data_IF_614262752140
#
_entry.id   IF_614262752140
#
_cell.length_a   1.000
_cell.length_b   1.000
_cell.length_c   1.000
_cell.angle_alpha   90.00
_cell.angle_beta   90.00
_cell.angle_gamma   90.00
#
_symmetry.space_group_name_H-M   'P 1'
#
loop_
_entity.id
_entity.type
_entity.pdbx_description
1 polymer ?
#
# COMPACT_ATOMS: atom_id res chain seq x y z
N UNK A 1 -7.59 0.22 -0.80
CA UNK A 1 -7.21 0.94 0.12
C UNK A 1 -7.88 2.07 -0.02
N UNK A 2 -7.98 2.89 1.43
CA UNK A 2 -8.71 4.26 0.79
C UNK A 2 -7.33 5.83 0.63
N UNK A 3 -6.28 5.20 0.40
CA UNK A 3 -5.38 5.97 0.26
C UNK A 3 -5.23 7.18 -1.07
N UNK A 4 -6.73 7.17 -2.47
CA UNK A 4 -6.63 7.75 -3.27
C UNK A 4 -5.72 7.86 -4.20
N UNK A 5 -5.53 9.20 -4.35
CA UNK A 5 -4.16 10.00 -4.92
C UNK A 5 -2.74 10.18 -4.13
N UNK A 6 -3.04 9.74 -2.80
CA UNK A 6 -2.01 9.75 -2.19
C UNK A 6 -0.83 9.36 -2.48
N UNK A 7 0.84 9.96 -1.84
CA UNK A 7 1.57 9.19 -2.38
C UNK A 7 2.77 9.36 -1.59
N UNK A 8 3.36 7.76 -1.77
CA UNK A 8 4.30 7.05 -0.69
C UNK A 8 5.55 7.00 -0.83
N UNK A 9 6.23 7.55 -0.34
CA UNK A 9 8.04 7.12 -0.43
C UNK A 9 8.32 5.81 -0.14
N UNK A 10 7.86 4.64 -0.78
CA UNK A 10 8.12 3.59 -0.39
C UNK A 10 9.41 2.84 -0.54
N UNK A 11 9.81 2.75 0.89
CA UNK A 11 11.00 1.81 0.98
C UNK A 11 11.13 0.47 0.94
N UNK A 12 12.05 0.24 0.54
CA UNK A 12 12.39 -0.95 0.34
C UNK A 12 12.92 -1.66 2.21
N UNK A 13 12.19 -3.11 2.53
CA UNK A 13 12.42 -3.50 3.38
C UNK A 13 13.85 -3.53 4.64
N UNK A 14 14.87 -3.83 2.94
CA UNK A 14 16.27 -4.28 3.23
C UNK A 14 17.12 -2.95 3.96
N UNK A 15 16.61 -1.52 3.15
CA UNK A 15 17.57 -0.65 3.52
C UNK A 15 17.52 0.20 4.77
N UNK A 16 16.50 -0.12 5.48
CA UNK A 16 16.98 0.59 7.13
C UNK A 16 17.69 -0.50 7.72
N UNK A 17 18.54 -1.45 7.30
CA UNK A 17 19.22 -2.49 7.80
C UNK A 17 20.53 -2.19 7.58
N UNK A 18 21.39 -1.68 6.96
CA UNK A 18 22.60 -1.07 7.22
C UNK A 18 22.65 0.44 7.36
N UNK A 19 22.25 1.61 7.79
CA UNK A 19 22.34 2.33 8.70
C UNK A 19 21.84 1.92 10.14
N UNK A 20 21.53 1.01 10.28
CA UNK A 20 20.80 0.38 11.73
C UNK A 20 22.17 -0.31 11.90
N UNK A 21 22.34 -0.92 11.31
CA UNK A 21 23.99 -1.66 11.73
C UNK A 21 24.98 -0.59 12.00
N UNK A 22 25.22 0.23 11.11
CA UNK A 22 25.65 1.24 10.89
C UNK A 22 26.34 1.63 12.80
N UNK A 23 25.05 2.40 12.88
CA UNK A 23 24.46 3.24 14.20
C UNK A 23 24.59 2.03 15.43
N UNK A 24 24.66 1.18 15.33
CA UNK A 24 24.90 -0.07 16.24
C UNK A 24 26.39 -0.15 16.65
N UNK A 25 27.20 -0.16 15.82
CA UNK A 25 28.50 -0.48 15.63
C UNK A 25 29.22 0.77 16.17
N UNK A 26 28.93 1.91 15.64
CA UNK A 26 29.49 3.53 16.62
C UNK A 26 28.16 3.93 16.66
N UNK A 27 27.74 4.27 17.83
CA UNK A 27 26.32 4.63 18.80
C UNK A 27 26.61 6.33 18.97
N UNK A 28 28.30 6.23 18.96
CA UNK A 28 28.84 7.85 19.15
C UNK A 28 28.36 9.15 18.18
N UNK A 29 27.26 10.25 18.43
CA UNK A 29 26.90 10.85 17.11
C UNK A 29 25.26 10.65 17.47
N UNK A 30 25.26 9.24 17.21
CA UNK A 30 23.55 9.17 16.64
C UNK A 30 22.44 9.24 18.14
N UNK A 31 23.39 9.25 18.81
CA UNK A 31 22.28 9.81 20.41
C UNK A 31 21.26 10.32 20.23
N UNK A 32 19.79 10.17 20.47
CA UNK A 32 18.70 11.46 20.26
C UNK A 32 18.71 11.60 19.18
N UNK A 33 18.93 11.48 18.19
CA UNK A 33 19.11 11.45 16.38
C UNK A 33 17.89 10.82 16.21
N UNK A 34 17.34 11.04 15.24
CA UNK A 34 15.72 10.35 14.61
C UNK A 34 16.21 10.87 12.95
N UNK A 35 16.47 9.51 12.09
CA UNK A 35 16.75 9.60 10.84
C UNK A 35 15.72 9.42 10.45
N UNK A 36 14.70 9.80 9.18
CA UNK A 36 13.87 9.74 8.00
C UNK A 36 14.57 8.46 7.34
N UNK A 37 13.69 7.72 7.19
CA UNK A 37 14.59 6.30 5.86
C UNK A 37 12.91 6.47 4.93
N UNK A 38 13.22 6.58 4.01
CA UNK A 38 12.40 6.70 2.90
C UNK A 38 12.81 5.63 1.37
N UNK A 39 12.06 5.57 1.00
CA UNK A 39 12.76 5.22 -0.78
C UNK A 39 12.93 6.81 -1.55
N UNK A 40 13.39 6.53 -2.77
CA UNK A 40 14.35 7.18 -3.03
C UNK A 40 13.20 8.30 -4.42
N UNK A 41 11.86 7.63 -4.33
CA UNK A 41 10.36 8.65 -4.92
C UNK A 41 9.47 8.31 -4.31
N UNK A 42 8.48 9.16 -4.38
CA UNK A 42 6.92 9.03 -3.77
C UNK A 42 6.29 8.73 -4.99
N UNK A 43 5.87 7.72 -4.64
CA UNK A 43 4.74 7.06 -5.90
C UNK A 43 3.04 6.86 -5.50
N UNK A 44 2.18 6.96 -6.38
CA UNK A 44 0.61 6.56 -6.15
C UNK A 44 0.40 5.53 -6.27
N UNK A 45 -0.37 4.44 -5.92
CA UNK A 45 -0.77 3.63 -6.04
C UNK A 45 -1.12 3.04 -7.07
N UNK A 46 -1.92 3.83 -8.07
CA UNK A 46 -1.56 3.93 -9.71
C UNK A 46 -0.22 3.55 -10.24
N UNK A 47 0.92 4.64 -10.04
CA UNK A 47 2.15 4.15 -10.69
C UNK A 47 2.54 3.18 -10.12
N UNK A 48 2.46 2.32 -8.75
CA UNK A 48 2.52 1.11 -8.13
C UNK A 48 2.01 0.04 -8.86
N UNK A 49 1.05 0.34 -9.41
CA UNK A 49 -0.15 -0.92 -9.81
C UNK A 49 0.59 -0.35 -11.29
N UNK A 50 0.91 0.07 -12.23
CA UNK A 50 1.54 0.14 -13.40
C UNK A 50 2.83 -0.58 -13.46
N UNK A 51 3.83 0.18 -12.40
CA UNK A 51 4.85 -0.89 -12.63
C UNK A 51 4.91 -2.10 -11.74
N UNK A 52 4.04 -2.77 -11.45
CA UNK A 52 3.62 -3.86 -11.28
C UNK A 52 2.72 -4.89 -12.04
N UNK A 53 1.85 -4.56 -13.20
CA UNK A 53 1.61 -4.86 -14.82
C UNK A 53 2.96 -4.99 -15.36
N UNK A 54 3.74 -4.13 -15.12
CA UNK A 54 5.48 -3.98 -16.75
C UNK A 54 5.74 -5.45 -16.02
N UNK A 55 6.40 -5.47 -14.60
CA UNK A 55 7.23 -6.28 -14.37
C UNK A 55 6.65 -8.00 -14.11
N UNK A 56 5.42 -7.98 -14.10
CA UNK A 56 4.48 -8.95 -13.69
C UNK A 56 4.00 -9.57 -14.90
N UNK A 57 4.12 -8.52 -16.01
CA UNK A 57 2.88 -9.33 -17.03
C UNK A 57 1.90 -9.29 -17.46
N UNK A 58 1.44 -9.30 -16.31
CA UNK A 58 -0.39 -9.25 -15.97
C UNK A 58 -1.02 -7.95 -15.20
N UNK A 59 -2.31 -7.64 -15.75
CA UNK A 59 -2.82 -6.17 -15.52
C UNK A 59 -2.68 -6.07 -13.68
N UNK A 60 -2.36 -5.37 -13.11
CA UNK A 60 -2.40 -4.80 -11.87
C UNK A 60 -3.40 -3.87 -11.89
N UNK A 61 -4.39 -3.41 -10.91
CA UNK A 61 -5.48 -2.86 -10.49
C UNK A 61 -5.00 -1.78 -9.34
N UNK A 62 -5.01 -0.30 -9.03
CA UNK A 62 -5.59 -0.15 -8.31
C UNK A 62 -7.20 0.44 -8.02
N UNK A 63 -7.93 -0.11 -6.62
CA UNK A 63 -9.43 0.24 -6.79
C UNK A 63 -9.37 0.87 -5.55
N UNK A 64 -9.19 2.46 -5.21
CA UNK A 64 -9.44 3.37 -4.10
C UNK A 64 -10.57 2.80 -3.38
N UNK A 65 -10.27 1.90 -2.19
CA UNK A 65 -11.93 2.27 -1.30
C UNK A 65 -12.03 3.32 -0.46
N UNK A 66 -13.78 3.22 -0.07
CA UNK A 66 -14.58 4.16 0.50
C UNK A 66 -13.95 3.59 2.30
N UNK A 67 -13.87 4.78 3.19
CA UNK A 67 -13.80 4.06 4.44
C UNK A 67 -14.32 3.37 4.78
N UNK A 68 -15.84 3.65 4.46
CA UNK A 68 -16.72 2.57 5.04
C UNK A 68 -16.07 0.90 4.54
N UNK A 69 -16.10 0.81 3.28
CA UNK A 69 -15.32 -0.17 2.75
C UNK A 69 -14.54 -0.72 2.76
N UNK A 70 -13.09 -0.13 3.15
CA UNK A 70 -12.54 -0.86 3.78
C UNK A 70 -12.68 -0.97 5.49
N UNK A 71 -13.06 -1.09 6.22
CA UNK A 71 -13.76 -0.98 7.75
C UNK A 71 -14.37 -2.48 7.44
N UNK A 72 -15.53 -2.77 6.19
CA UNK A 72 -15.83 -3.85 6.44
C UNK A 72 -15.19 -4.83 5.52
N UNK A 73 -14.12 -4.55 4.76
CA UNK A 73 -12.99 -5.42 4.22
C UNK A 73 -12.09 -5.82 5.46
N UNK A 74 -11.91 -5.22 6.49
CA UNK A 74 -10.80 -5.52 7.42
C UNK A 74 -11.75 -6.50 8.47
N UNK A 75 -12.96 -5.93 8.90
CA UNK A 75 -14.10 -6.56 9.60
C UNK A 75 -13.95 -8.00 9.10
N UNK A 76 -14.21 -8.35 8.06
CA UNK A 76 -14.23 -9.33 7.04
C UNK A 76 -13.13 -10.72 7.26
N UNK A 77 -11.84 -10.01 7.53
CA UNK A 77 -10.82 -11.00 7.22
C UNK A 77 -10.33 -11.09 9.41
N UNK A 78 -11.68 -11.02 9.73
CA UNK A 78 -11.08 -11.20 11.46
C UNK A 78 -10.17 -10.32 12.28
N UNK A 79 -9.76 -8.61 11.57
CA UNK A 79 -8.93 -8.02 12.65
C UNK A 79 -9.84 -7.51 13.76
N UNK A 80 -9.40 -7.82 14.78
CA UNK A 80 -9.51 -6.76 16.39
C UNK A 80 -10.31 -5.19 16.02
N UNK A 81 -11.17 -4.99 16.36
CA UNK A 81 -11.57 -3.77 16.20
C UNK A 81 -10.62 -2.18 16.44
N UNK A 82 -9.81 -2.02 17.37
CA UNK A 82 -8.39 -1.64 17.48
C UNK A 82 -7.65 -1.44 16.11
N UNK A 83 -7.21 -2.38 15.83
CA UNK A 83 -6.35 -2.51 14.80
C UNK A 83 -7.06 -2.23 13.22
N UNK A 84 -8.55 -2.65 12.97
CA UNK A 84 -8.61 -1.94 11.96
C UNK A 84 -9.45 -0.03 11.93
N UNK A 85 -9.05 0.48 13.29
CA UNK A 85 -9.48 1.75 13.21
C UNK A 85 -8.15 2.19 13.09
N UNK A 86 -7.17 2.04 13.51
CA UNK A 86 -5.77 1.88 13.42
C UNK A 86 -4.77 2.02 12.18
N UNK A 87 -5.33 1.07 11.53
CA UNK A 87 -5.03 0.85 9.94
C UNK A 87 -5.50 2.04 9.10
N UNK A 88 -7.12 2.08 9.36
CA UNK A 88 -8.16 3.03 8.38
C UNK A 88 -7.92 4.17 8.80
N UNK A 89 -6.61 4.45 9.91
CA UNK A 89 -6.44 6.28 9.85
C UNK A 89 -5.47 6.19 9.55
N UNK A 90 -4.37 5.39 9.49
CA UNK A 90 -3.39 5.26 8.78
C UNK A 90 -3.28 5.30 7.19
N UNK A 91 -4.70 4.37 6.79
CA UNK A 91 -4.04 4.56 5.05
C UNK A 91 -5.28 5.58 4.38
N UNK A 92 -6.65 6.19 5.13
CA UNK A 92 -6.35 7.66 4.96
C UNK A 92 -5.70 8.62 4.80
N UNK A 93 -5.02 8.37 5.88
CA UNK A 93 -3.91 9.65 6.38
C UNK A 93 -3.14 9.88 4.60
N UNK A 94 -2.70 8.44 4.39
CA UNK A 94 -1.62 8.29 2.81
C UNK A 94 -2.59 9.55 1.73
N UNK A 95 -3.83 9.74 1.49
CA UNK A 95 -4.44 10.84 1.09
C UNK A 95 -4.00 12.03 0.97
N UNK A 96 -3.62 12.50 2.18
CA UNK A 96 -3.41 14.04 2.60
C UNK A 96 -1.76 14.02 2.82
N UNK A 97 -1.30 13.08 1.94
CA UNK A 97 0.31 13.11 2.29
C UNK A 97 1.47 13.18 2.83
N UNK A 98 0.66 12.16 4.10
CA UNK A 98 1.37 12.19 5.11
C UNK A 98 2.51 11.20 5.17
N UNK A 99 2.40 9.93 4.13
CA UNK A 99 3.65 9.97 3.82
C UNK A 99 4.41 9.95 2.57
N UNK A 100 4.08 11.26 1.87
CA UNK A 100 4.92 11.64 0.62
C UNK A 100 6.02 12.03 0.86
N UNK A 101 6.45 12.62 1.52
CA UNK A 101 7.98 13.54 1.69
C UNK A 101 9.31 12.20 1.55
N UNK A 102 9.75 12.58 0.27
CA UNK A 102 11.01 11.88 0.70
C UNK A 102 12.14 12.52 0.93
N UNK A 103 13.12 11.76 1.92
CA UNK A 103 14.31 12.30 2.40
C UNK A 103 15.62 11.85 2.07
N UNK A 104 16.48 12.67 1.57
CA UNK A 104 17.87 11.81 1.48
C UNK A 104 18.88 11.18 2.14
N UNK A 105 18.67 11.01 3.48
CA UNK A 105 19.23 10.34 4.68
C UNK A 105 19.84 8.74 4.20
N UNK A 106 18.84 8.05 3.13
CA UNK A 106 19.10 6.84 2.48
C UNK A 106 20.02 6.93 1.48
N UNK A 107 19.90 8.28 0.33
CA UNK A 107 20.53 8.51 -0.98
C UNK A 107 21.88 8.45 -0.54
N UNK A 108 21.87 9.38 0.41
CA UNK A 108 23.26 9.81 1.22
C UNK A 108 24.07 8.91 2.14
N UNK A 109 23.41 7.89 2.56
CA UNK A 109 24.32 6.94 3.38
C UNK A 109 25.38 6.22 2.64
N UNK A 110 26.36 5.80 3.13
CA UNK A 110 27.45 5.25 2.32
C UNK A 110 26.99 3.53 2.36
N UNK A 111 27.10 3.21 1.48
CA UNK A 111 26.84 1.43 1.17
C UNK A 111 26.25 1.38 -0.32
N UNK A 112 25.21 0.57 -0.45
CA UNK A 112 23.91 0.26 -1.45
C UNK A 112 23.18 1.54 -1.57
N UNK A 113 22.74 1.73 -3.14
CA UNK A 113 21.82 2.59 -3.13
C UNK A 113 20.77 2.08 -2.74
N UNK A 114 19.69 3.30 -2.27
CA UNK A 114 18.44 2.55 -2.11
C UNK A 114 17.69 1.27 -2.95
N UNK A 115 17.22 0.56 -2.27
CA UNK A 115 16.09 -0.46 -3.16
C UNK A 115 15.02 1.08 -4.07
N UNK A 116 14.71 0.66 -5.24
CA UNK A 116 13.59 1.56 -5.72
C UNK A 116 11.95 0.51 -6.06
N UNK A 117 11.09 1.09 -6.27
CA UNK A 117 9.55 0.19 -6.13
C UNK A 117 9.64 -0.70 -7.43
N UNK A 118 10.23 -0.50 -8.63
CA UNK A 118 10.77 -0.93 -9.84
C UNK A 118 11.32 -2.01 -9.68
N UNK A 119 12.82 -1.90 -8.77
CA UNK A 119 13.27 -3.19 -8.98
C UNK A 119 12.85 -4.11 -8.01
N UNK A 120 11.95 -4.07 -6.84
CA UNK A 120 11.45 -5.08 -5.80
C UNK A 120 11.01 -6.00 -6.57
N UNK A 121 10.16 -6.23 -7.29
CA UNK A 121 9.27 -7.07 -8.12
C UNK A 121 9.94 -8.15 -8.32
N UNK A 122 11.23 -7.52 -9.42
CA UNK A 122 12.15 -8.19 -9.96
C UNK A 122 13.26 -9.60 -8.65
N UNK A 123 13.36 -8.57 -7.84
CA UNK A 123 14.16 -8.75 -6.71
C UNK A 123 13.51 -10.15 -5.88
N UNK A 124 12.05 -10.19 -6.43
CA UNK A 124 11.44 -11.08 -5.34
C UNK A 124 10.50 -11.62 -5.98
N UNK A 125 10.87 -11.87 -7.10
CA UNK A 125 10.01 -12.99 -8.46
C UNK A 125 9.07 -14.45 -7.75
N UNK A 126 10.16 -14.83 -6.92
CA UNK A 126 9.39 -16.03 -6.16
C UNK A 126 7.89 -15.75 -5.41
N UNK A 127 8.16 -14.74 -5.11
CA UNK A 127 7.04 -14.15 -3.94
C UNK A 127 5.47 -13.99 -4.91
N UNK A 128 5.87 -13.36 -5.99
CA UNK A 128 4.82 -13.22 -7.24
C UNK A 128 4.64 -14.29 -7.91
N UNK A 129 4.94 -15.31 -7.73
CA UNK A 129 4.52 -16.51 -9.00
C UNK A 129 3.43 -17.33 -8.31
N UNK A 130 3.40 -17.16 -7.12
CA UNK A 130 2.06 -17.79 -7.06
C UNK A 130 0.88 -17.46 -7.29
N UNK A 131 0.57 -17.86 -8.41
CA UNK A 131 -1.00 -18.48 -8.99
C UNK A 131 -1.99 -18.41 -8.49
N UNK A 132 -3.04 -17.66 -8.53
CA UNK A 132 -4.14 -17.41 -7.98
C UNK A 132 -4.85 -18.60 -8.66
N UNK A 133 -5.61 -19.16 -8.10
CA UNK A 133 -6.16 -20.38 -8.85
C UNK A 133 -7.23 -20.66 -9.65
N UNK A 134 -6.93 -20.86 -11.20
CA UNK A 134 -8.03 -20.57 -11.69
C UNK A 134 -9.36 -20.20 -11.41
N UNK A 135 -10.18 -19.43 -11.58
CA UNK A 135 -11.54 -19.11 -10.96
C UNK A 135 -11.86 -18.22 -9.83
N UNK A 136 -10.42 -17.58 -9.09
CA UNK A 136 -10.72 -16.98 -8.09
C UNK A 136 -11.09 -15.52 -8.42
N UNK A 137 -11.61 -14.98 -9.62
CA UNK A 137 -12.18 -13.50 -9.71
C UNK A 137 -13.13 -13.29 -9.70
N UNK A 138 -14.23 -13.20 -8.41
CA UNK A 138 -15.39 -12.91 -8.37
C UNK A 138 -15.98 -12.07 -9.83
N UNK A 139 -16.60 -12.63 -10.57
CA UNK A 139 -17.27 -11.52 -11.83
C UNK A 139 -18.57 -11.89 -11.09
N UNK A 140 -18.51 -10.10 -10.86
CA UNK A 140 -19.94 -9.95 -10.40
C UNK A 140 -20.77 -10.08 -11.51
N UNK A 141 -22.04 -10.88 -11.46
CA UNK A 141 -22.71 -11.46 -12.62
C UNK A 141 -23.71 -10.15 -12.48
N UNK A 142 -23.87 -9.69 -13.58
CA UNK A 142 -24.95 -8.93 -14.70
C UNK A 142 -26.43 -8.77 -13.61
N UNK A 143 -26.91 -10.36 -13.30
CA UNK A 143 -27.98 -10.56 -12.02
C UNK A 143 -27.59 -10.07 -10.59
N UNK A 144 -26.51 -10.06 -10.53
CA UNK A 144 -25.95 -9.42 -8.97
C UNK A 144 -26.26 -7.77 -8.89
N UNK A 145 -25.84 -7.34 -9.99
CA UNK A 145 -25.85 -5.92 -10.57
C UNK A 145 -26.96 -5.16 -10.28
N UNK A 146 -27.88 -5.83 -11.32
CA UNK A 146 -29.38 -5.72 -11.04
C UNK A 146 -30.38 -5.41 -10.19
N UNK A 147 -29.56 -6.94 -9.17
CA UNK A 147 -30.45 -7.15 -7.68
C UNK A 147 -30.29 -5.67 -6.92
N UNK A 148 -28.58 -5.39 -6.73
CA UNK A 148 -28.15 -4.61 -5.83
C UNK A 148 -28.64 -3.18 -6.52
N UNK A 149 -29.31 -2.63 -7.93
CA UNK A 149 -29.89 -1.25 -8.16
C UNK A 149 -31.25 -1.56 -7.72
N UNK A 150 -31.91 -2.37 -8.23
CA UNK A 150 -33.36 -2.75 -7.51
C UNK A 150 -33.76 -3.03 -6.25
N UNK A 151 -32.51 -3.29 -5.33
CA UNK A 151 -32.40 -3.26 -3.84
C UNK A 151 -32.43 -1.31 -3.07
N UNK A 152 -31.58 -0.99 -3.89
CA UNK A 152 -31.04 0.49 -3.73
C UNK A 152 -32.47 1.38 -4.07
N UNK A 153 -33.28 1.22 -4.98
CA UNK A 153 -34.48 2.17 -6.13
C UNK A 153 -35.53 1.72 -4.83
N UNK A 154 -35.47 0.25 -3.97
CA UNK A 154 -36.67 0.15 -3.28
C UNK A 154 -36.82 0.68 -1.94
N UNK A 155 -35.57 0.82 -1.66
CA UNK A 155 -35.20 1.75 0.02
C UNK A 155 -35.05 3.21 -0.33
N UNK A 156 -34.92 3.84 -2.00
CA UNK A 156 -35.33 5.29 -1.81
C UNK A 156 -37.27 5.15 -2.07
N UNK A 157 -38.09 4.42 -2.48
CA UNK A 157 -39.23 4.93 -2.39
C UNK A 157 -40.17 5.17 -1.26
N UNK A 158 -39.06 5.15 0.22
CA UNK A 158 -40.05 5.43 1.37
C UNK A 158 -39.03 6.02 2.21
N UNK A 159 -38.56 7.50 1.95
CA UNK A 159 -38.41 8.50 2.80
C UNK A 159 -38.75 9.31 1.97
N UNK A 160 -39.79 10.28 2.67
CA UNK A 160 -40.55 11.03 2.29
C UNK A 160 -39.93 12.77 1.83
#
# INVERSE_FOLDING_TARGET
MPAGDGRVAFIDTRDPGEPAARILEDPRGHVGRAYPLTGPRALTFEEVAELLTEELGRPVRYDPATIPGYLRHLRARGLPRVQMLVQTVLHAGLRRGDAEKVDPTLAESPGRPPGSMRAYPSDHRALWAKESPPGGGRRVSPATEERGRREIAMRCQWLP
#
